data_IF_629582274212
#
_entry.id   IF_629582274212
#
_cell.length_a   1.000
_cell.length_b   1.000
_cell.length_c   1.000
_cell.angle_alpha   90.00
_cell.angle_beta   90.00
_cell.angle_gamma   90.00
#
_symmetry.space_group_name_H-M   'P 1'
#
loop_
_entity.id
_entity.type
_entity.pdbx_description
1 polymer ?
#
# COMPACT_ATOMS: atom_id res chain seq x y z
N UNK A 1 -19.83 8.99 -1.01
CA UNK A 1 -19.14 10.16 -2.74
C UNK A 1 -18.86 8.61 -3.51
N UNK A 2 -19.86 9.66 -4.67
CA UNK A 2 -19.57 8.55 -5.53
C UNK A 2 -18.22 8.47 -6.19
N UNK A 3 -17.77 7.34 -6.67
CA UNK A 3 -16.50 7.47 -7.04
C UNK A 3 -15.40 6.64 -5.78
N UNK A 4 -15.76 6.51 -4.96
CA UNK A 4 -15.37 5.61 -3.87
C UNK A 4 -15.64 4.13 -4.04
N UNK A 5 -14.85 3.17 -3.99
CA UNK A 5 -15.06 1.46 -4.03
C UNK A 5 -13.82 1.17 -3.51
N UNK A 6 -14.26 -0.09 -3.02
CA UNK A 6 -13.18 -1.43 -2.31
C UNK A 6 -12.08 -1.91 -3.62
N UNK A 7 -10.98 -1.59 -3.73
CA UNK A 7 -10.81 -2.61 -5.42
C UNK A 7 -9.96 -3.69 -4.90
N UNK A 8 -9.68 -4.21 -3.88
CA UNK A 8 -9.40 -4.95 -2.90
C UNK A 8 -9.12 -5.54 -1.43
N UNK A 9 -8.90 -6.38 -1.15
CA UNK A 9 -8.77 -6.19 0.45
C UNK A 9 -7.83 -7.71 0.49
N UNK A 10 -7.07 -7.82 2.00
CA UNK A 10 -6.91 -8.74 1.88
C UNK A 10 -6.02 -9.01 2.96
N UNK A 11 -4.85 -10.34 3.12
CA UNK A 11 -3.93 -10.54 4.21
C UNK A 11 -2.60 -10.03 3.54
N UNK A 12 -1.42 -9.63 4.44
CA UNK A 12 -0.24 -9.37 4.11
C UNK A 12 0.81 -10.25 4.89
N UNK A 13 0.33 -10.13 6.11
CA UNK A 13 1.11 -11.43 7.08
C UNK A 13 -0.35 -11.70 8.19
N UNK A 14 0.32 -12.29 9.34
CA UNK A 14 -0.48 -12.79 10.14
C UNK A 14 -1.37 -12.02 10.79
N UNK A 15 -0.91 -10.37 11.33
CA UNK A 15 -1.44 -9.46 11.69
C UNK A 15 -1.73 -8.35 11.02
N UNK A 16 -1.22 -8.58 9.72
CA UNK A 16 -1.89 -7.07 9.14
C UNK A 16 -2.64 -7.37 7.80
N UNK A 17 -3.10 -6.54 7.53
CA UNK A 17 -4.29 -7.08 6.36
C UNK A 17 -4.62 -5.52 5.76
N UNK A 18 -5.21 -5.32 4.91
CA UNK A 18 -5.05 -4.36 3.99
C UNK A 18 -6.46 -3.85 3.45
N UNK A 19 -6.96 -2.57 2.91
CA UNK A 19 -8.15 -3.15 2.30
C UNK A 19 -7.60 -1.45 0.91
N UNK A 20 -7.74 -1.12 0.05
CA UNK A 20 -7.34 -0.72 -1.03
C UNK A 20 -9.18 0.43 -1.53
N UNK A 21 -8.75 1.50 -0.90
CA UNK A 21 -10.28 2.08 -1.45
C UNK A 21 -9.46 3.28 -2.67
N UNK A 22 -10.47 3.09 -3.56
CA UNK A 22 -9.98 4.01 -4.48
C UNK A 22 -10.97 4.92 -5.04
N UNK A 23 -10.83 6.04 -5.75
CA UNK A 23 -11.86 6.61 -6.31
C UNK A 23 -11.57 7.00 -7.88
N UNK A 24 -12.40 7.23 -8.78
CA UNK A 24 -11.94 7.19 -10.17
C UNK A 24 -11.86 5.95 -11.16
N UNK A 25 -11.57 5.85 -12.15
CA UNK A 25 -10.93 5.10 -12.69
C UNK A 25 -9.77 4.69 -12.42
N UNK A 26 -9.67 3.28 -12.49
CA UNK A 26 -8.49 2.58 -12.15
C UNK A 26 -8.25 1.35 -12.97
N UNK A 27 -7.39 1.90 -14.30
CA UNK A 27 -6.81 0.69 -15.07
C UNK A 27 -5.31 0.27 -14.97
N UNK A 28 -5.26 0.00 -15.76
CA UNK A 28 -3.48 -0.74 -15.71
C UNK A 28 -2.65 0.18 -15.77
N UNK A 29 -2.45 1.25 -16.07
CA UNK A 29 -1.75 2.63 -15.77
C UNK A 29 -1.67 2.56 -14.26
N UNK A 30 -2.83 3.03 -13.84
CA UNK A 30 -3.13 3.55 -12.29
C UNK A 30 -2.49 2.89 -11.32
N UNK A 31 -2.72 1.80 -11.59
CA UNK A 31 -2.39 0.51 -10.83
C UNK A 31 -0.65 0.38 -10.96
N UNK A 32 0.30 0.58 -11.50
CA UNK A 32 1.32 0.56 -11.84
C UNK A 32 1.59 1.90 -11.07
N UNK A 33 1.49 2.86 -11.55
CA UNK A 33 1.65 3.82 -10.58
C UNK A 33 1.66 3.90 -9.29
N UNK A 34 0.34 2.87 -8.46
CA UNK A 34 0.17 2.85 -7.20
C UNK A 34 1.39 2.13 -6.58
N UNK A 35 1.60 0.73 -7.88
CA UNK A 35 2.89 0.48 -6.81
C UNK A 35 4.15 0.75 -6.97
N UNK A 36 4.44 2.13 -7.95
CA UNK A 36 5.32 2.49 -7.54
C UNK A 36 5.30 3.61 -6.40
N UNK A 37 4.23 3.99 -6.35
CA UNK A 37 3.76 5.01 -5.03
C UNK A 37 3.57 4.22 -3.56
N UNK A 38 3.83 3.06 -3.31
CA UNK A 38 4.05 2.25 -2.17
C UNK A 38 5.59 1.69 -2.80
N UNK A 39 6.11 1.56 -3.09
CA UNK A 39 7.72 1.07 -2.98
C UNK A 39 8.18 2.49 -2.39
N UNK A 40 8.02 4.00 -2.82
CA UNK A 40 8.79 4.98 -2.42
C UNK A 40 8.26 4.73 -1.31
N UNK A 41 7.07 4.71 -0.76
CA UNK A 41 6.29 4.64 0.99
C UNK A 41 6.96 3.81 1.27
N UNK A 42 7.35 2.58 0.97
CA UNK A 42 7.89 1.21 1.50
C UNK A 42 9.23 2.42 2.14
N UNK A 43 10.12 2.54 1.60
CA UNK A 43 11.58 3.15 1.44
C UNK A 43 11.60 4.38 2.51
N UNK A 44 10.19 5.19 2.73
CA UNK A 44 10.13 6.33 3.45
C UNK A 44 10.06 5.47 4.92
N UNK A 45 9.40 4.27 4.78
CA UNK A 45 8.79 3.70 6.21
C UNK A 45 10.09 3.17 6.72
N UNK A 46 10.42 2.66 5.70
CA UNK A 46 12.33 2.18 6.38
C UNK A 46 13.43 2.71 6.94
N UNK A 47 12.90 3.83 6.00
CA UNK A 47 13.88 5.12 6.49
C UNK A 47 13.56 6.00 8.46
N UNK A 48 12.26 5.64 8.26
CA UNK A 48 12.01 5.81 9.82
C UNK A 48 11.64 5.02 10.95
N UNK A 49 12.09 3.72 9.93
CA UNK A 49 11.79 2.72 11.64
C UNK A 49 13.27 1.93 11.28
N UNK A 50 14.65 2.45 10.71
CA UNK A 50 15.67 2.53 10.76
C UNK A 50 16.02 2.30 12.32
N UNK A 51 15.64 2.53 13.25
CA UNK A 51 16.21 2.56 14.81
C UNK A 51 15.01 1.29 15.31
N UNK A 52 14.74 0.52 14.85
CA UNK A 52 13.62 -0.12 15.25
C UNK A 52 13.85 -1.62 13.97
N UNK A 53 15.52 -1.87 14.43
CA UNK A 53 15.78 -3.46 13.55
C UNK A 53 15.39 -4.54 13.46
N UNK A 54 15.20 -4.46 13.53
CA UNK A 54 14.54 -5.12 13.66
C UNK A 54 14.18 -6.55 12.84
N UNK A 55 14.31 -5.70 13.12
CA UNK A 55 13.48 -6.48 12.32
C UNK A 55 13.44 -7.16 11.59
N UNK A 56 13.50 -6.83 11.61
CA UNK A 56 13.64 -7.68 11.05
C UNK A 56 13.40 -8.76 10.83
N UNK A 57 13.94 -8.70 10.82
CA UNK A 57 13.96 -9.45 10.52
C UNK A 57 13.97 -9.70 10.77
#
# INVERSE_FOLDING_TARGET
MEGERELTTGLLAKDASFRLIVTGKMGVKEIERLIKKLELDKEIIADQDEEAPDNLE
#
